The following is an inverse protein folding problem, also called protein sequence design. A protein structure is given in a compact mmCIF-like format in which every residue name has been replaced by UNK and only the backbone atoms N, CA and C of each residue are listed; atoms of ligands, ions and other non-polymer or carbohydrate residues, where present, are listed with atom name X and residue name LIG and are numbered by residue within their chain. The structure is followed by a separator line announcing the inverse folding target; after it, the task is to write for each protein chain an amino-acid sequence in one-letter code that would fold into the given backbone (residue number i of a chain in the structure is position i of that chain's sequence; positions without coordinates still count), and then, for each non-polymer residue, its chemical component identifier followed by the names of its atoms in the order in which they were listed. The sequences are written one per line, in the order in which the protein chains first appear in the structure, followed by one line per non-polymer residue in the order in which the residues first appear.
data_IF_839642415580
#
_entry.id   IF_839642415580
#
_cell.length_a   1.000
_cell.length_b   1.000
_cell.length_c   1.000
_cell.angle_alpha   90.00
_cell.angle_beta   90.00
_cell.angle_gamma   90.00
#
_symmetry.space_group_name_H-M   'P 1'
#
loop_
_entity.id
_entity.type
_entity.pdbx_description
1 polymer ?
#
# COMPACT_ATOMS: atom_id res chain seq x y z
N UNK A 1 -21.11 -10.16 5.59
CA UNK A 1 -20.18 -9.94 5.01
C UNK A 1 -19.90 -9.53 3.68
N UNK A 2 -21.02 -10.19 2.61
CA UNK A 2 -20.94 -10.14 1.03
C UNK A 2 -21.00 -9.04 0.23
N UNK A 3 -22.15 -7.95 1.31
CA UNK A 3 -22.50 -6.96 0.73
C UNK A 3 -21.69 -5.88 0.78
N UNK A 4 -20.53 -5.64 1.81
CA UNK A 4 -19.55 -4.78 1.90
C UNK A 4 -18.40 -5.35 0.99
N UNK A 5 -18.02 -6.02 1.17
CA UNK A 5 -17.04 -6.58 -0.39
C UNK A 5 -17.94 -6.50 -1.71
N UNK A 6 -18.52 -6.76 -1.78
CA UNK A 6 -19.43 -6.39 -3.40
C UNK A 6 -19.54 -5.31 -3.70
N UNK A 7 -20.25 -4.22 -2.82
CA UNK A 7 -19.68 -2.84 -3.20
C UNK A 7 -18.30 -1.88 -3.24
N UNK A 8 -17.44 -2.69 -2.07
CA UNK A 8 -15.93 -2.33 -2.40
C UNK A 8 -14.97 -2.46 -3.20
N UNK A 9 -15.23 -3.48 -3.97
CA UNK A 9 -14.12 -4.17 -4.79
C UNK A 9 -14.84 -4.12 -6.25
N UNK A 10 -13.81 -3.70 -7.19
CA UNK A 10 -14.12 -3.99 -8.04
C UNK A 10 -13.07 -4.67 -9.13
N UNK A 11 -13.61 -5.14 -10.26
CA UNK A 11 -12.70 -5.78 -11.50
C UNK A 11 -11.63 -5.30 -12.08
N UNK A 12 -11.98 -3.66 -12.20
CA UNK A 12 -10.96 -3.56 -12.63
C UNK A 12 -10.44 -2.01 -12.57
N UNK A 13 -9.60 -1.21 -13.49
CA UNK A 13 -9.21 0.08 -13.45
C UNK A 13 -10.91 0.79 -14.11
N UNK A 14 -10.95 2.00 -13.63
CA UNK A 14 -11.90 2.73 -14.61
C UNK A 14 -11.23 3.91 -15.50
N UNK A 15 -11.89 4.17 -16.03
CA UNK A 15 -11.01 5.10 -17.46
C UNK A 15 -11.02 6.10 -17.25
N UNK A 16 -11.55 6.55 -15.88
CA UNK A 16 -10.77 8.37 -15.56
C UNK A 16 -9.49 8.40 -15.31
N UNK A 17 -9.05 7.32 -14.95
CA UNK A 17 -7.40 7.16 -15.24
C UNK A 17 -6.71 6.81 -16.09
N UNK A 18 -6.16 7.54 -16.47
CA UNK A 18 -5.25 7.64 -18.07
C UNK A 18 -4.25 6.39 -17.52
N UNK A 19 -3.89 5.63 -18.74
CA UNK A 19 -2.79 4.19 -18.51
C UNK A 19 -1.55 5.35 -17.80
N UNK A 20 -1.00 6.60 -18.26
CA UNK A 20 0.05 7.24 -18.18
C UNK A 20 0.19 7.36 -16.49
N UNK A 21 -1.05 7.34 -15.51
CA UNK A 21 -1.14 7.93 -14.21
C UNK A 21 -1.76 6.28 -13.69
N UNK A 22 -1.77 5.10 -14.40
CA UNK A 22 -2.08 4.28 -13.68
C UNK A 22 -0.57 3.68 -13.04
N UNK A 23 -0.41 4.00 -12.23
CA UNK A 23 0.95 3.86 -11.13
C UNK A 23 1.16 2.97 -9.81
N UNK A 24 -0.68 2.04 -9.81
CA UNK A 24 -0.69 0.91 -8.51
C UNK A 24 -1.05 -0.24 -9.45
N UNK A 25 -1.36 -0.16 -10.29
CA UNK A 25 -2.67 -0.95 -10.87
C UNK A 25 -1.56 -2.15 -11.31
N UNK A 26 -0.38 -1.89 -11.06
CA UNK A 26 0.69 -3.33 -11.85
C UNK A 26 0.59 -4.19 -10.36
N UNK A 27 0.10 -3.83 -9.30
CA UNK A 27 0.55 -4.43 -7.87
C UNK A 27 -0.55 -4.92 -7.49
N UNK A 28 -1.76 -5.16 -8.21
CA UNK A 28 -3.15 -5.44 -7.99
C UNK A 28 -2.72 -7.12 -7.98
N UNK A 29 -3.08 -7.74 -6.98
CA UNK A 29 -3.13 -8.97 -6.29
C UNK A 29 -2.46 -9.25 -4.81
N UNK A 30 -1.96 -10.69 -5.06
CA UNK A 30 -1.45 -11.13 -3.67
C UNK A 30 0.40 -11.40 -4.08
N UNK A 31 1.07 -10.87 -2.75
CA UNK A 31 2.13 -10.93 -2.60
C UNK A 31 2.99 -10.95 -1.38
N UNK A 32 3.69 -11.67 -1.49
CA UNK A 32 4.97 -12.18 -0.44
C UNK A 32 5.74 -11.41 0.17
N UNK A 33 6.43 -10.75 1.10
CA UNK A 33 8.14 -10.36 1.11
C UNK A 33 8.44 -10.64 2.56
N UNK A 34 9.80 -10.19 2.14
CA UNK A 34 10.48 -10.37 3.36
C UNK A 34 10.79 -8.82 4.38
N UNK A 35 10.43 -8.67 5.12
CA UNK A 35 11.20 -7.35 6.04
C UNK A 35 12.20 -7.46 6.51
N UNK A 36 13.15 -6.61 6.30
CA UNK A 36 14.35 -6.98 7.13
C UNK A 36 14.88 -5.78 7.90
N UNK A 37 14.75 -5.81 9.27
CA UNK A 37 15.42 -5.12 10.41
C UNK A 37 16.78 -5.42 10.34
N UNK A 38 17.18 -3.88 11.04
CA UNK A 38 18.28 -3.94 11.42
C UNK A 38 19.44 -4.44 10.90
N UNK A 39 19.40 -4.05 9.32
CA UNK A 39 20.47 -5.06 8.45
C UNK A 39 21.43 -4.71 8.59
N UNK A 40 22.31 -5.94 8.70
CA UNK A 40 23.85 -5.49 8.60
C UNK A 40 24.59 -5.74 10.25
N UNK A 41 23.77 -5.72 10.91
CA UNK A 41 23.93 -5.61 12.31
C UNK A 41 23.81 -7.15 13.36
N UNK A 42 24.06 -7.43 14.30
CA UNK A 42 23.95 -8.25 15.09
C UNK A 42 22.38 -9.16 15.67
N UNK A 43 21.84 -7.52 15.05
CA UNK A 43 20.59 -7.91 15.88
C UNK A 43 19.32 -7.59 14.08
N UNK A 44 19.63 -8.42 13.00
CA UNK A 44 19.20 -8.44 11.90
C UNK A 44 18.37 -9.29 11.91
N UNK A 45 16.95 -9.37 11.13
CA UNK A 45 16.00 -9.70 11.80
C UNK A 45 15.56 -10.22 10.54
N UNK A 46 14.52 -11.25 10.08
CA UNK A 46 14.20 -11.24 8.88
C UNK A 46 12.42 -11.73 9.17
N UNK A 47 11.83 -10.82 8.70
CA UNK A 47 10.43 -10.85 8.72
C UNK A 47 9.29 -11.48 7.58
N UNK A 48 8.21 -12.51 7.56
CA UNK A 48 7.95 -12.94 6.33
C UNK A 48 6.31 -11.93 6.02
N UNK A 49 6.02 -11.44 5.51
CA UNK A 49 4.79 -10.53 5.51
C UNK A 49 3.32 -10.66 3.95
N UNK A 50 2.35 -10.42 3.98
CA UNK A 50 2.01 -10.11 2.56
C UNK A 50 1.25 -9.14 2.49
N UNK A 51 1.25 -9.30 1.35
CA UNK A 51 0.77 -7.32 0.84
C UNK A 51 -0.30 -8.15 -0.26
N UNK A 52 -1.36 -7.30 0.22
CA UNK A 52 -2.51 -7.94 -1.28
C UNK A 52 -3.57 -6.47 -1.38
N UNK A 53 -3.64 -6.37 -2.86
CA UNK A 53 -3.94 -5.24 -3.35
C UNK A 53 -5.39 -6.01 -4.28
N UNK A 54 -6.00 -4.97 -4.28
CA UNK A 54 -7.08 -4.53 -5.21
C UNK A 54 -7.96 -3.37 -5.29
N UNK A 55 -8.42 -3.66 -7.13
CA UNK A 55 -8.85 -2.59 -7.22
C UNK A 55 -10.37 -2.10 -6.43
N UNK A 56 -10.77 -1.08 -6.00
CA UNK A 56 -11.95 -1.04 -5.11
C UNK A 56 -12.68 0.94 -5.63
N UNK A 57 -13.70 1.40 -4.90
CA UNK A 57 -14.83 2.40 -5.87
C UNK A 57 -14.78 2.41 -7.14
N UNK A 58 -15.86 1.59 -8.01
CA UNK A 58 -15.93 1.17 -9.29
C UNK A 58 -14.73 1.73 -9.76
N UNK A 59 -13.34 1.05 -9.56
CA UNK A 59 -11.72 1.38 -10.10
C UNK A 59 -11.28 2.17 -10.10
N UNK A 60 -11.82 3.01 -9.20
CA UNK A 60 -10.83 4.77 -9.15
C UNK A 60 -10.08 5.00 -8.18
N UNK A 61 -9.95 3.78 -7.07
CA UNK A 61 -9.00 3.46 -6.33
C UNK A 61 -8.70 2.27 -6.24
N UNK A 62 -7.43 1.87 -5.33
CA UNK A 62 -6.60 0.58 -4.86
C UNK A 62 -6.64 0.59 -3.35
N UNK A 63 -7.22 -0.19 -2.99
CA UNK A 63 -6.88 -0.32 -1.50
C UNK A 63 -5.83 -1.80 -1.40
N UNK A 64 -5.26 -1.58 -0.32
CA UNK A 64 -4.02 -2.40 -0.09
C UNK A 64 -4.01 -3.29 1.31
N UNK A 65 -3.78 -3.98 1.97
CA UNK A 65 -3.63 -4.44 3.26
C UNK A 65 -1.85 -5.33 3.27
N UNK A 66 -1.70 -4.49 4.43
CA UNK A 66 -0.44 -4.66 4.62
C UNK A 66 -0.67 -5.65 6.23
N UNK A 67 0.26 -6.83 5.94
CA UNK A 67 -0.10 -7.58 7.01
C UNK A 67 1.84 -8.09 7.14
N UNK A 68 2.26 -7.68 8.29
CA UNK A 68 3.30 -8.37 8.91
C UNK A 68 3.64 -8.39 10.24
N UNK A 69 3.72 -9.79 10.71
CA UNK A 69 4.04 -11.13 10.61
C UNK A 69 2.70 -11.23 9.52
N UNK A 70 2.98 -11.86 8.32
CA UNK A 70 2.02 -12.64 7.76
C UNK A 70 1.31 -13.51 8.38
N UNK A 71 -0.49 -13.29 8.39
CA UNK A 71 -1.38 -14.21 8.60
C UNK A 71 -0.92 -15.67 9.47
N UNK A 72 -0.17 -16.43 8.41
CA UNK A 72 0.34 -17.59 9.26
C UNK A 72 1.18 -17.66 9.72
N UNK A 73 2.47 -16.92 9.77
CA UNK A 73 3.24 -16.40 10.94
C UNK A 73 2.81 -16.03 12.20
N UNK A 74 2.09 -15.16 12.13
CA UNK A 74 1.69 -14.37 13.14
C UNK A 74 0.61 -15.31 14.74
N UNK A 75 -0.16 -16.42 13.79
CA UNK A 75 -0.38 -17.60 14.73
C UNK A 75 0.03 -17.91 16.35
N UNK A 76 1.27 -18.13 15.70
CA UNK A 76 2.31 -18.52 17.06
C UNK A 76 2.84 -17.88 18.05
N UNK A 77 3.56 -16.24 17.37
CA UNK A 77 4.04 -15.43 18.04
C UNK A 77 3.08 -14.10 18.31
N UNK A 78 2.67 -13.60 19.16
CA UNK A 78 2.29 -11.91 19.19
C UNK A 78 3.66 -11.17 19.19
N UNK A 79 3.86 -10.23 18.52
CA UNK A 79 4.38 -9.27 18.10
C UNK A 79 4.38 -8.09 18.42
N UNK A 80 4.99 -7.25 19.19
CA UNK A 80 4.55 -5.78 19.82
C UNK A 80 4.52 -4.73 18.42
N UNK A 81 5.64 -5.51 17.19
CA UNK A 81 5.35 -4.38 16.27
C UNK A 81 5.06 -5.01 14.96
N UNK A 82 3.98 -6.03 15.50
CA UNK A 82 3.42 -6.34 14.29
C UNK A 82 2.29 -5.44 13.38
N UNK A 83 1.89 -5.27 12.30
CA UNK A 83 1.52 -4.15 11.37
C UNK A 83 0.53 -5.64 11.30
N UNK A 84 -1.10 -4.88 10.66
CA UNK A 84 -2.29 -5.35 9.90
C UNK A 84 -3.17 -4.02 9.78
N UNK A 85 -2.28 -3.10 8.38
CA UNK A 85 -2.39 -1.90 8.02
C UNK A 85 -2.95 -1.85 6.54
N UNK A 86 -4.02 -0.62 6.32
CA UNK A 86 -4.45 -0.83 5.23
C UNK A 86 -4.14 0.95 4.31
N UNK A 87 -3.98 1.01 3.32
CA UNK A 87 -4.32 2.22 2.57
C UNK A 87 -4.95 2.19 1.16
N UNK A 88 -5.94 3.49 1.07
CA UNK A 88 -6.44 3.55 -0.06
C UNK A 88 -6.17 4.60 -0.57
N UNK A 89 -5.56 4.50 -1.64
CA UNK A 89 -5.04 5.22 -2.89
C UNK A 89 -6.09 5.41 -3.95
N UNK A 90 -6.54 6.89 -3.79
CA UNK A 90 -7.36 7.78 -4.89
C UNK A 90 -6.80 8.54 -6.05
N UNK A 91 -7.48 8.05 -6.94
CA UNK A 91 -6.56 8.53 -8.34
C UNK A 91 -7.19 10.21 -8.54
N UNK A 92 -6.34 11.25 -8.38
CA UNK A 92 -7.25 12.68 -8.43
C UNK A 92 -6.93 13.00 -9.71
N UNK A 93 -8.00 13.48 -10.41
CA UNK A 93 -7.85 13.82 -12.26
C UNK A 93 -7.64 15.09 -12.16
N UNK A 94 -8.23 16.02 -10.84
CA UNK A 94 -7.31 17.88 -10.95
C UNK A 94 -5.57 17.86 -10.10
N UNK A 95 -4.95 16.51 -9.82
CA UNK A 95 -3.83 17.07 -9.92
C UNK A 95 -2.71 16.13 -10.68
N UNK A 96 -3.70 15.00 -11.57
CA UNK A 96 -3.11 13.91 -11.97
C UNK A 96 -1.80 13.17 -11.37
N UNK A 97 -2.64 13.20 -9.84
CA UNK A 97 -1.59 12.38 -8.85
C UNK A 97 -2.89 11.00 -8.18
N UNK A 98 -2.21 10.99 -7.01
CA UNK A 98 -3.09 10.32 -6.45
C UNK A 98 -3.22 10.54 -4.67
N UNK A 99 -4.32 10.26 -4.64
CA UNK A 99 -4.08 10.86 -2.61
C UNK A 99 -4.38 9.53 -2.09
N UNK A 100 -3.65 9.58 -1.06
CA UNK A 100 -3.03 8.41 -0.40
C UNK A 100 -3.86 8.38 1.30
N UNK A 101 -4.38 7.86 1.96
CA UNK A 101 -4.72 7.62 3.24
C UNK A 101 -4.10 6.18 4.04
N UNK A 102 -3.21 6.43 4.28
CA UNK A 102 -2.55 5.05 5.01
C UNK A 102 -3.02 5.22 6.71
N UNK A 103 -3.51 4.03 7.08
CA UNK A 103 -3.69 3.31 9.03
C UNK A 103 -3.47 2.77 9.24
N UNK A 104 -3.05 2.33 10.14
CA UNK A 104 -2.91 1.28 11.18
C UNK A 104 -3.57 1.58 12.52
N UNK A 105 -3.20 0.69 13.59
CA UNK A 105 -3.47 0.84 14.89
C UNK A 105 -2.30 1.67 15.70
N UNK A 106 -3.09 2.97 15.83
CA UNK A 106 -2.07 3.64 16.63
C UNK A 106 -1.78 5.07 15.96
N UNK A 107 -1.64 5.06 14.26
CA UNK A 107 -1.46 6.29 13.66
C UNK A 107 -2.25 6.40 11.91
N UNK A 108 -1.89 7.10 11.26
CA UNK A 108 -2.87 7.64 10.33
C UNK A 108 -1.69 8.77 9.36
N UNK A 109 -1.15 8.22 8.09
CA UNK A 109 -0.61 8.88 7.34
C UNK A 109 -1.14 9.52 6.06
N UNK A 110 -1.28 10.82 5.60
CA UNK A 110 -1.95 11.11 4.22
C UNK A 110 -0.49 11.02 3.71
N UNK A 111 -0.78 10.98 1.94
CA UNK A 111 0.83 11.07 1.07
C UNK A 111 0.14 11.79 0.28
N UNK A 112 0.85 11.57 -1.05
CA UNK A 112 0.65 11.70 -2.38
C UNK A 112 1.71 11.29 -3.06
N UNK A 113 0.87 10.72 -4.22
CA UNK A 113 1.86 9.80 -5.05
C UNK A 113 1.91 10.01 -6.49
N UNK A 114 3.17 9.66 -7.12
CA UNK A 114 3.83 10.33 -8.19
C UNK A 114 4.86 9.41 -8.75
N UNK A 115 4.30 9.26 -10.02
CA UNK A 115 6.26 8.88 -10.59
C UNK A 115 6.97 10.02 -10.97
N UNK A 116 8.11 9.09 -10.69
CA UNK A 116 9.56 10.33 -10.90
C UNK A 116 10.21 8.83 -11.52
N UNK A 117 10.58 8.89 -12.22
CA UNK A 117 11.09 8.33 -13.68
C UNK A 117 10.69 6.76 -13.29
N UNK A 118 11.35 5.85 -13.13
CA UNK A 118 10.90 4.92 -13.01
C UNK A 118 10.90 4.03 -11.29
N UNK A 119 10.48 5.21 -10.60
CA UNK A 119 10.15 5.61 -9.28
C UNK A 119 8.74 5.68 -9.05
N UNK A 120 8.00 5.59 -7.81
CA UNK A 120 6.89 5.92 -7.64
C UNK A 120 7.17 6.97 -5.82
N UNK A 121 6.89 7.98 -6.43
CA UNK A 121 7.58 9.13 -5.00
C UNK A 121 6.52 9.17 -4.20
N UNK A 122 6.07 8.79 -2.50
CA UNK A 122 5.13 9.03 -1.84
C UNK A 122 5.32 9.94 -0.90
N UNK A 123 4.75 11.28 -0.84
CA UNK A 123 5.49 12.08 -0.03
C UNK A 123 4.22 12.59 0.48
N UNK A 124 4.76 13.02 2.07
CA UNK A 124 3.76 13.06 3.52
C UNK A 124 3.63 14.35 3.32
N UNK A 125 2.12 14.38 3.21
CA UNK A 125 1.48 15.65 3.56
C UNK A 125 2.37 16.64 4.61
N UNK A 126 2.09 16.42 5.67
CA UNK A 126 2.23 17.01 6.79
C UNK A 126 3.49 17.47 6.85
N UNK A 127 4.78 16.30 6.46
CA UNK A 127 6.20 16.43 6.55
C UNK A 127 6.80 16.29 5.49
N UNK A 128 6.97 17.17 3.96
CA UNK A 128 6.86 16.74 2.87
C UNK A 128 8.70 16.58 2.56
N UNK A 129 9.28 16.52 3.33
CA UNK A 129 10.83 16.43 3.57
C UNK A 129 10.46 14.47 3.76
N UNK A 130 9.51 13.96 4.04
CA UNK A 130 9.39 12.28 4.20
C UNK A 130 8.75 11.80 2.81
N UNK A 131 9.47 10.93 2.39
CA UNK A 131 9.11 10.13 1.17
C UNK A 131 9.01 8.67 1.56
N UNK A 132 8.17 7.93 0.36
CA UNK A 132 8.32 6.45 0.78
C UNK A 132 8.29 6.05 -0.31
N UNK A 133 8.94 5.82 -0.89
CA UNK A 133 9.42 5.09 -2.48
C UNK A 133 9.70 3.83 -2.97
N UNK A 134 8.73 3.51 -4.23
CA UNK A 134 8.64 2.57 -4.15
C UNK A 134 9.53 2.75 -5.97
N UNK A 135 10.70 1.28 -6.17
CA UNK A 135 11.71 1.24 -7.33
C UNK A 135 10.77 0.14 -7.85
N UNK A 136 10.43 0.76 -9.57
CA UNK A 136 10.13 -0.32 -10.28
C UNK A 136 11.50 -0.96 -10.82
N UNK A 137 11.64 -2.34 -10.79
CA UNK A 137 12.73 -3.02 -11.49
C UNK A 137 12.26 -3.63 -12.47
#
# INVERSE_FOLDING_TARGET
MGEFINVLVSKGKSNLIPEKDNLYGQFVGEWDFEWVDNQGTTGERHVQGEWIFAWVLEGTAIQDVFICPSRKARIKDYQPDAAYATAVRMYNPNTEAWDILYTELGGATQLEGKREGNRIVQTEINEKNIQWVLSLI
#
